data_IF_702206753855
#
_entry.id   IF_702206753855
#
_cell.length_a   1.000
_cell.length_b   1.000
_cell.length_c   1.000
_cell.angle_alpha   90.00
_cell.angle_beta   90.00
_cell.angle_gamma   90.00
#
_symmetry.space_group_name_H-M   'P 1'
#
loop_
_entity.id
_entity.type
_entity.pdbx_description
1 polymer ?
#
# COMPACT_ATOMS: atom_id res chain seq x y z
N UNK A 1 -6.00 -26.15 8.16
CA UNK A 1 -5.27 -24.84 8.24
C UNK A 1 -5.03 -24.37 6.88
N UNK A 2 -5.33 -24.41 5.88
CA UNK A 2 -4.62 -24.38 4.23
C UNK A 2 -3.90 -23.05 4.37
N UNK A 3 -2.86 -22.87 3.73
CA UNK A 3 -2.34 -21.57 2.95
C UNK A 3 -3.55 -20.73 2.55
N UNK A 4 -4.11 -19.89 3.01
CA UNK A 4 -4.88 -18.80 2.56
C UNK A 4 -4.28 -18.10 1.43
N UNK A 5 -4.09 -18.53 0.19
CA UNK A 5 -3.54 -17.63 -1.08
C UNK A 5 -4.69 -16.70 -1.13
N UNK A 6 -4.36 -15.63 -0.37
CA UNK A 6 -4.70 -14.11 -0.48
C UNK A 6 -4.18 -13.65 -1.80
N UNK A 7 -4.89 -14.44 -2.61
CA UNK A 7 -4.83 -13.68 -4.12
C UNK A 7 -4.84 -12.21 -3.93
N UNK A 8 -3.83 -11.72 -3.78
CA UNK A 8 -3.14 -10.61 -4.42
C UNK A 8 -3.54 -10.53 -5.94
N UNK A 9 -4.26 -9.91 -6.52
CA UNK A 9 -4.41 -9.92 -7.57
C UNK A 9 -3.20 -9.45 -7.90
N UNK A 10 -2.15 -9.47 -8.47
CA UNK A 10 -1.17 -9.25 -9.27
C UNK A 10 -1.82 -8.89 -10.61
N UNK A 11 -2.62 -8.23 -10.56
CA UNK A 11 -2.96 -6.99 -11.60
C UNK A 11 -1.70 -6.86 -12.19
N UNK A 12 -1.46 -7.76 -13.03
CA UNK A 12 -1.21 -8.00 -14.23
C UNK A 12 -2.20 -6.91 -15.07
N UNK A 13 -1.30 -5.72 -14.98
CA UNK A 13 -1.87 -5.22 -16.16
C UNK A 13 -1.24 -5.41 -17.37
N UNK A 14 -2.02 -6.97 -17.21
CA UNK A 14 -2.11 -7.32 -18.79
C UNK A 14 -2.78 -5.67 -19.82
N UNK A 15 -1.77 -5.42 -20.18
CA UNK A 15 -2.36 -4.40 -21.39
C UNK A 15 -4.24 -4.37 -21.71
N UNK A 16 -4.40 -3.22 -21.19
CA UNK A 16 -5.83 -3.17 -21.92
C UNK A 16 -5.78 -2.55 -23.31
N UNK A 17 -5.05 -3.51 -24.07
CA UNK A 17 -5.36 -3.59 -25.64
C UNK A 17 -6.85 -3.74 -25.33
N UNK A 18 -7.41 -2.61 -25.08
CA UNK A 18 -9.32 -2.30 -25.49
C UNK A 18 -9.41 -1.14 -26.21
N UNK A 19 -9.21 -1.66 -27.65
CA UNK A 19 -10.25 -0.36 -28.63
C UNK A 19 -10.86 0.26 -27.64
N UNK A 20 -11.04 1.23 -27.07
CA UNK A 20 -12.37 1.50 -26.76
C UNK A 20 -11.86 2.86 -26.65
N UNK A 21 -12.56 3.80 -27.87
CA UNK A 21 -13.40 5.40 -28.41
C UNK A 21 -12.55 6.45 -27.74
N UNK A 22 -11.93 6.98 -28.51
CA UNK A 22 -11.46 8.40 -28.49
C UNK A 22 -11.85 9.41 -27.25
N UNK A 23 -11.91 8.88 -25.98
CA UNK A 23 -11.46 9.29 -24.87
C UNK A 23 -10.05 9.73 -23.89
N UNK A 24 -9.92 11.31 -24.40
CA UNK A 24 -8.16 11.94 -23.80
C UNK A 24 -8.74 11.45 -22.43
N UNK A 25 -8.17 10.85 -21.98
CA UNK A 25 -6.85 10.95 -20.94
C UNK A 25 -6.19 11.67 -20.43
N UNK A 26 -6.53 12.87 -19.87
CA UNK A 26 -5.37 13.95 -19.37
C UNK A 26 -4.30 13.58 -19.48
N UNK A 27 -3.10 13.50 -20.04
CA UNK A 27 -1.88 13.37 -19.85
C UNK A 27 -1.66 13.84 -18.66
N UNK A 28 -0.64 12.58 -17.85
CA UNK A 28 -0.44 13.17 -16.29
C UNK A 28 1.19 14.62 -16.61
N UNK A 29 0.37 15.62 -16.56
CA UNK A 29 1.34 17.00 -15.51
C UNK A 29 2.24 17.39 -16.84
N UNK A 30 1.72 18.10 -17.65
CA UNK A 30 2.51 19.25 -17.86
C UNK A 30 1.67 20.78 -17.42
N UNK A 31 1.95 20.32 -16.03
CA UNK A 31 1.58 21.44 -14.78
C UNK A 31 2.49 23.05 -14.97
N UNK A 32 2.57 24.17 -15.48
CA UNK A 32 3.40 24.93 -15.10
C UNK A 32 4.40 24.79 -13.63
N UNK A 33 5.62 24.37 -13.73
CA UNK A 33 6.40 24.37 -12.53
C UNK A 33 6.40 25.76 -11.67
N UNK A 34 6.72 25.12 -10.10
CA UNK A 34 5.96 26.11 -9.03
C UNK A 34 7.42 27.24 -9.20
N UNK A 35 6.97 28.31 -9.42
CA UNK A 35 8.27 29.47 -9.07
C UNK A 35 9.00 29.29 -8.26
N UNK A 36 10.36 29.74 -8.97
CA UNK A 36 11.59 30.30 -8.24
C UNK A 36 11.04 31.16 -6.74
N UNK A 37 10.75 30.78 -5.58
CA UNK A 37 10.84 31.58 -4.48
C UNK A 37 12.74 31.99 -4.17
N UNK A 38 13.21 33.27 -3.69
CA UNK A 38 14.15 34.02 -3.64
C UNK A 38 14.68 33.40 -2.01
N UNK A 39 16.19 33.68 -1.91
CA UNK A 39 16.43 33.35 -0.35
C UNK A 39 16.30 34.75 0.36
N UNK A 40 15.74 34.84 1.12
CA UNK A 40 15.64 35.48 2.34
C UNK A 40 14.87 35.63 3.60
N UNK A 41 15.53 35.18 4.93
CA UNK A 41 14.85 35.59 6.29
C UNK A 41 15.24 34.47 7.29
N UNK A 42 16.58 35.36 7.59
CA UNK A 42 16.92 34.52 9.64
C UNK A 42 15.80 35.08 9.94
N UNK A 43 15.50 33.60 11.13
CA UNK A 43 15.35 33.63 12.43
C UNK A 43 15.45 32.61 13.33
N UNK A 44 16.67 33.65 14.06
CA UNK A 44 16.80 32.69 15.42
C UNK A 44 15.69 32.47 16.72
N UNK A 45 15.51 31.74 16.61
CA UNK A 45 15.18 31.00 18.17
C UNK A 45 15.09 29.70 18.13
N UNK A 46 15.55 28.47 19.36
CA UNK A 46 15.17 29.53 20.37
C UNK A 46 14.60 28.59 21.37
N UNK A 47 14.51 26.92 21.92
CA UNK A 47 14.19 26.60 22.62
C UNK A 47 13.86 24.92 22.24
N UNK A 48 13.92 24.15 22.54
CA UNK A 48 14.65 23.82 23.70
C UNK A 48 13.87 22.36 23.97
N UNK A 49 14.45 21.39 24.77
CA UNK A 49 14.02 20.17 25.68
C UNK A 49 13.34 19.11 24.82
N UNK A 50 13.81 17.71 25.38
CA UNK A 50 13.45 16.07 24.76
C UNK A 50 14.28 15.49 24.70
N UNK A 51 15.45 15.33 25.33
CA UNK A 51 16.37 14.02 25.37
C UNK A 51 14.56 12.66 26.04
N UNK A 52 14.41 11.82 25.09
CA UNK A 52 13.44 10.89 25.50
C UNK A 52 13.62 9.30 24.41
N UNK A 53 14.23 8.90 25.47
CA UNK A 53 14.46 7.07 25.41
C UNK A 53 14.62 6.10 24.54
N UNK A 54 15.62 5.86 24.37
CA UNK A 54 16.37 4.70 23.93
C UNK A 54 15.43 3.58 24.76
N UNK A 55 14.00 3.57 24.23
CA UNK A 55 13.43 2.14 24.62
C UNK A 55 13.28 1.24 23.12
N UNK A 56 13.70 0.16 23.13
CA UNK A 56 13.22 -1.10 22.14
C UNK A 56 11.98 -0.82 21.88
N UNK A 57 11.17 -0.12 22.19
CA UNK A 57 9.61 0.10 22.03
C UNK A 57 9.49 0.16 20.19
N UNK A 58 8.89 -0.79 19.98
CA UNK A 58 8.13 -0.64 18.78
C UNK A 58 6.97 0.47 18.79
N UNK A 59 7.69 1.65 17.93
CA UNK A 59 6.70 2.80 18.07
C UNK A 59 5.54 1.79 16.91
N UNK A 60 4.20 2.23 17.51
CA UNK A 60 2.77 1.68 17.33
C UNK A 60 2.18 2.46 16.17
N UNK A 61 2.63 1.91 14.86
CA UNK A 61 1.86 2.50 13.51
C UNK A 61 0.82 3.20 14.01
N UNK A 62 0.33 4.15 12.70
CA UNK A 62 -0.85 4.38 12.54
C UNK A 62 -1.49 3.75 11.32
N UNK A 63 -2.48 3.46 10.96
CA UNK A 63 -2.63 2.22 9.17
C UNK A 63 -2.49 3.62 8.07
N UNK A 64 -1.91 4.40 8.22
CA UNK A 64 -1.67 5.30 6.83
C UNK A 64 0.05 5.51 7.18
N UNK A 65 0.74 5.28 8.24
CA UNK A 65 2.40 4.74 8.49
C UNK A 65 2.08 3.55 8.24
N UNK A 66 1.49 2.53 8.56
CA UNK A 66 2.06 0.86 7.96
C UNK A 66 1.57 1.30 6.85
N UNK A 67 0.78 1.80 5.83
CA UNK A 67 0.87 1.15 4.74
C UNK A 67 1.63 2.13 3.25
N UNK A 68 1.92 3.08 4.35
CA UNK A 68 2.93 4.02 3.85
C UNK A 68 4.48 3.14 3.87
N UNK A 69 5.00 2.95 4.96
CA UNK A 69 6.31 1.95 5.22
C UNK A 69 6.34 0.67 3.94
N UNK A 70 4.83 -0.21 4.04
CA UNK A 70 4.87 -1.22 3.44
C UNK A 70 5.59 -0.88 2.01
N UNK A 71 4.53 0.28 1.35
CA UNK A 71 4.64 0.44 0.12
C UNK A 71 5.67 0.53 -0.38
N UNK A 72 6.92 1.69 0.53
CA UNK A 72 7.91 1.97 0.64
C UNK A 72 9.18 0.86 0.06
N UNK A 73 8.42 -0.19 1.32
CA UNK A 73 9.70 -1.58 1.26
C UNK A 73 9.35 -1.92 -0.13
N UNK A 74 7.88 -2.25 -0.52
CA UNK A 74 7.59 -3.28 -1.58
C UNK A 74 8.66 -2.45 -2.94
N UNK A 75 8.45 -0.69 -3.06
CA UNK A 75 8.88 -0.52 -4.17
C UNK A 75 10.42 -0.40 -4.03
N UNK A 76 11.15 -0.04 -2.96
CA UNK A 76 12.45 -0.28 -2.83
C UNK A 76 13.02 -1.45 -3.07
N UNK A 77 12.52 -2.68 -2.86
CA UNK A 77 12.84 -4.29 -3.38
C UNK A 77 12.35 -4.11 -4.87
N UNK A 78 11.53 -3.73 -5.43
CA UNK A 78 11.35 -3.45 -6.78
C UNK A 78 11.94 -3.00 -7.23
N UNK A 79 12.53 -1.94 -6.87
CA UNK A 79 13.80 -1.40 -8.10
C UNK A 79 14.98 -1.57 -7.39
N UNK A 80 15.68 -2.06 -6.35
CA UNK A 80 16.61 -3.17 -6.18
C UNK A 80 16.58 -4.47 -6.94
N UNK A 81 15.43 -4.72 -7.70
CA UNK A 81 15.41 -6.02 -8.43
C UNK A 81 15.43 -5.65 -9.68
N UNK A 82 15.55 -4.57 -10.24
CA UNK A 82 15.50 -4.16 -11.90
C UNK A 82 16.07 -5.00 -12.81
N UNK A 83 17.10 -4.83 -12.85
CA UNK A 83 18.31 -5.38 -13.34
C UNK A 83 18.15 -6.94 -13.97
N UNK A 84 17.24 -7.10 -12.85
CA UNK A 84 16.59 -9.20 -13.04
C UNK A 84 15.18 -9.13 -12.99
N UNK A 85 14.43 -7.82 -13.58
CA UNK A 85 13.39 -8.04 -13.92
C UNK A 85 13.08 -8.72 -15.42
N UNK A 86 12.22 -9.65 -15.34
CA UNK A 86 11.74 -10.88 -16.60
C UNK A 86 11.59 -10.36 -18.04
N UNK A 87 12.22 -9.83 -18.77
CA UNK A 87 11.79 -9.74 -19.91
C UNK A 87 10.73 -9.67 -20.89
N UNK A 88 10.32 -10.90 -20.25
CA UNK A 88 8.79 -11.64 -20.82
C UNK A 88 7.42 -10.89 -20.21
N UNK A 89 8.10 -10.57 -19.07
CA UNK A 89 7.10 -9.16 -18.39
C UNK A 89 7.13 -7.91 -19.07
N UNK A 90 7.44 -7.44 -19.74
CA UNK A 90 7.52 -6.40 -20.87
C UNK A 90 8.23 -5.30 -20.16
N UNK A 91 8.39 -3.91 -20.43
CA UNK A 91 8.99 -2.91 -19.67
C UNK A 91 8.30 -2.32 -18.58
N UNK A 92 9.65 -2.43 -17.50
CA UNK A 92 9.75 -1.85 -15.98
C UNK A 92 9.23 -0.81 -15.94
N UNK A 93 9.81 -0.22 -16.74
CA UNK A 93 9.46 1.45 -16.46
C UNK A 93 7.97 1.88 -16.78
N UNK A 94 7.40 1.18 -17.89
CA UNK A 94 5.69 0.80 -17.81
C UNK A 94 4.89 0.40 -16.92
N UNK A 95 5.49 -0.47 -16.03
CA UNK A 95 4.52 -1.35 -15.22
C UNK A 95 4.62 -0.32 -13.53
N UNK A 96 5.77 -0.49 -13.33
CA UNK A 96 6.16 0.60 -11.92
C UNK A 96 6.78 2.35 -12.02
N UNK A 97 7.10 2.38 -12.89
CA UNK A 97 7.29 3.60 -13.10
C UNK A 97 8.80 4.15 -13.59
N UNK A 98 9.41 5.39 -13.82
CA UNK A 98 10.69 5.53 -14.10
C UNK A 98 11.68 5.63 -12.90
N UNK A 99 11.20 6.04 -11.76
CA UNK A 99 12.09 6.43 -10.39
C UNK A 99 10.90 5.57 -9.35
N UNK A 100 11.66 5.42 -8.34
CA UNK A 100 11.11 4.10 -6.88
C UNK A 100 10.05 5.47 -6.57
N UNK A 101 10.17 7.00 -6.12
CA UNK A 101 8.84 7.42 -5.87
C UNK A 101 7.66 7.51 -6.88
N UNK A 102 7.81 7.57 -7.88
CA UNK A 102 6.96 7.35 -8.70
C UNK A 102 5.52 5.89 -8.60
N UNK A 103 6.97 4.95 -7.73
CA UNK A 103 6.23 3.63 -7.35
C UNK A 103 5.55 3.86 -5.60
N UNK A 104 6.26 4.74 -5.56
CA UNK A 104 5.61 5.76 -4.06
C UNK A 104 4.57 5.68 -3.87
N UNK A 105 4.29 7.09 -5.07
CA UNK A 105 2.79 7.39 -5.26
C UNK A 105 1.72 6.27 -5.62
N UNK A 106 2.44 5.84 -6.78
CA UNK A 106 1.28 4.89 -6.65
C UNK A 106 0.69 3.85 -5.86
N UNK A 107 1.30 3.28 -4.89
CA UNK A 107 0.77 2.34 -4.35
C UNK A 107 0.05 3.12 -3.39
N UNK A 108 0.99 3.87 -2.37
CA UNK A 108 0.15 4.90 -1.51
C UNK A 108 -1.75 5.18 -2.33
N UNK A 109 -1.25 5.89 -3.15
CA UNK A 109 -3.01 5.88 -3.69
C UNK A 109 -4.18 4.48 -4.09
N UNK A 110 -3.41 3.08 -4.34
CA UNK A 110 -3.41 2.45 -4.85
C UNK A 110 -4.26 1.60 -3.37
N UNK A 111 -3.52 1.69 -2.08
CA UNK A 111 -3.73 0.88 -0.88
C UNK A 111 -4.99 2.19 0.08
N UNK A 112 -5.28 3.18 -0.64
CA UNK A 112 -6.81 3.99 -0.36
C UNK A 112 -6.20 4.30 1.27
N UNK A 113 -5.25 4.70 1.44
CA UNK A 113 -4.86 5.09 2.82
C UNK A 113 -6.02 5.48 3.66
N UNK A 114 -6.26 6.90 3.31
CA UNK A 114 -7.39 7.65 3.42
C UNK A 114 -9.05 6.94 3.68
N UNK A 115 -9.16 5.83 3.13
CA UNK A 115 -10.35 5.26 3.36
C UNK A 115 -10.40 4.24 4.32
N UNK A 116 -9.11 3.80 4.43
CA UNK A 116 -9.04 2.10 5.43
C UNK A 116 -9.17 3.51 7.20
N UNK A 117 -8.45 4.49 6.86
CA UNK A 117 -8.21 5.32 8.33
C UNK A 117 -10.00 5.68 8.80
N UNK A 118 -10.96 5.93 7.74
CA UNK A 118 -12.24 6.40 8.02
C UNK A 118 -12.59 5.17 8.67
N UNK A 119 -12.65 3.99 7.89
CA UNK A 119 -13.21 2.61 8.30
C UNK A 119 -12.55 2.00 9.38
N UNK A 120 -11.54 2.69 9.97
CA UNK A 120 -11.02 2.11 11.33
C UNK A 120 -11.92 3.29 12.50
N UNK A 121 -11.45 4.31 12.32
CA UNK A 121 -12.30 5.38 12.78
C UNK A 121 -14.34 5.28 13.04
N UNK A 122 -14.64 4.33 11.85
CA UNK A 122 -16.17 3.51 12.20
C UNK A 122 -16.26 2.99 12.91
N UNK A 123 -15.08 2.08 13.30
CA UNK A 123 -14.69 0.65 14.02
C UNK A 123 -15.46 -0.23 13.01
N UNK A 124 -15.25 -0.75 11.57
CA UNK A 124 -15.59 -1.70 10.79
C UNK A 124 -14.29 -2.30 10.41
N UNK A 125 -13.37 -1.69 10.82
CA UNK A 125 -11.77 -2.73 10.92
C UNK A 125 -11.25 -2.10 11.98
N UNK A 126 -10.56 -3.14 12.73
CA UNK A 126 -9.58 -3.01 13.97
C UNK A 126 -8.52 -3.18 13.16
N UNK A 127 -7.75 -2.19 13.72
CA UNK A 127 -5.99 -2.16 13.39
C UNK A 127 -5.11 -2.26 14.42
N UNK A 128 -3.97 -3.39 14.36
CA UNK A 128 -3.09 -3.64 15.45
C UNK A 128 -1.52 -2.81 15.07
N UNK A 129 -1.68 -1.45 15.42
CA UNK A 129 -0.28 -1.06 15.44
C UNK A 129 0.94 -2.05 15.82
N UNK A 130 1.00 -2.72 16.71
CA UNK A 130 1.82 -3.15 17.10
C UNK A 130 2.57 -4.80 16.31
N UNK A 131 1.50 -5.27 15.94
CA UNK A 131 1.24 -6.24 14.94
C UNK A 131 2.04 -5.45 13.42
N UNK A 132 1.43 -4.22 12.87
CA UNK A 132 1.97 -3.49 11.78
C UNK A 132 3.48 -3.29 11.92
N UNK A 133 3.96 -3.22 12.95
CA UNK A 133 5.60 -2.80 13.62
C UNK A 133 5.99 -3.98 12.84
N UNK A 134 5.58 -5.04 13.79
CA UNK A 134 6.35 -6.11 13.64
C UNK A 134 6.29 -7.02 12.86
N UNK A 135 5.23 -6.72 11.80
CA UNK A 135 5.48 -6.82 10.43
C UNK A 135 6.36 -6.43 9.24
N UNK A 136 6.20 -4.83 9.09
CA UNK A 136 7.46 -3.91 9.04
C UNK A 136 8.73 -5.12 9.01
N UNK A 137 9.26 -5.35 10.48
CA UNK A 137 10.30 -5.55 10.68
C UNK A 137 10.39 -6.97 10.33
N UNK A 138 9.38 -7.54 10.02
CA UNK A 138 9.65 -9.19 9.86
C UNK A 138 9.78 -9.78 8.28
N UNK A 139 9.73 -8.45 7.89
CA UNK A 139 10.31 -8.26 6.05
C UNK A 139 11.05 -8.76 5.93
N UNK A 140 11.79 -10.04 5.09
CA UNK A 140 12.38 -10.53 5.02
C UNK A 140 12.71 -9.84 3.40
N UNK A 141 13.91 -9.25 2.63
CA UNK A 141 14.03 -8.79 1.29
C UNK A 141 14.37 -10.08 0.83
N UNK A 142 13.14 -10.60 -0.35
CA UNK A 142 14.14 -12.00 -1.32
C UNK A 142 15.03 -11.56 -1.48
N UNK A 143 15.86 -12.85 -2.38
CA UNK A 143 16.10 -12.30 -3.34
C UNK A 143 15.20 -12.19 -4.44
N UNK A 144 16.45 -11.38 -5.28
CA UNK A 144 15.08 -11.30 -6.75
C UNK A 144 14.96 -12.53 -7.24
N UNK A 145 15.60 -13.68 -7.81
CA UNK A 145 14.74 -14.47 -8.56
C UNK A 145 13.10 -14.87 -7.82
N UNK A 146 13.82 -14.94 -6.23
CA UNK A 146 12.15 -15.38 -5.32
C UNK A 146 11.48 -14.27 -5.83
N UNK A 147 11.87 -13.11 -5.82
CA UNK A 147 11.08 -11.56 -5.58
C UNK A 147 9.88 -11.90 -6.70
N UNK A 148 10.45 -12.14 -7.84
CA UNK A 148 9.85 -12.00 -9.33
C UNK A 148 9.23 -13.13 -9.63
N UNK A 149 9.29 -14.50 -8.93
CA UNK A 149 8.49 -15.70 -9.23
C UNK A 149 7.70 -15.88 -7.94
N UNK A 150 7.47 -15.90 -6.52
CA UNK A 150 6.78 -15.88 -5.74
C UNK A 150 5.76 -14.33 -5.41
N UNK A 151 4.84 -14.54 -4.86
CA UNK A 151 3.83 -13.71 -3.80
C UNK A 151 4.89 -13.20 -2.90
N UNK A 152 4.34 -11.88 -2.63
CA UNK A 152 5.43 -11.30 -1.27
C UNK A 152 5.18 -12.28 -0.27
N UNK A 153 6.03 -12.86 0.37
CA UNK A 153 5.81 -13.79 2.37
C UNK A 153 5.63 -12.51 3.01
N UNK A 154 4.66 -12.55 2.90
CA UNK A 154 4.11 -12.54 4.49
C UNK A 154 4.38 -13.13 5.24
N UNK A 155 4.86 -11.80 6.50
CA UNK A 155 4.91 -12.54 8.04
C UNK A 155 4.10 -12.91 8.52
N UNK A 156 3.73 -13.90 9.48
CA UNK A 156 2.57 -14.22 9.93
C UNK A 156 1.63 -12.85 10.89
N UNK A 157 2.69 -11.79 11.74
CA UNK A 157 2.05 -10.78 11.67
C UNK A 157 1.32 -9.80 10.81
N UNK A 158 1.83 -9.67 9.43
CA UNK A 158 1.04 -9.19 8.62
C UNK A 158 -0.16 -9.31 8.17
N UNK A 159 -0.53 -11.14 8.46
CA UNK A 159 -2.67 -11.09 8.39
C UNK A 159 -3.03 -10.89 9.93
N UNK A 160 -2.74 -10.28 10.63
CA UNK A 160 -3.09 -9.62 11.73
C UNK A 160 -3.30 -8.05 12.17
N UNK A 161 -2.97 -7.25 11.24
CA UNK A 161 -2.53 -6.09 10.93
C UNK A 161 -4.02 -5.34 11.10
N UNK A 162 -4.78 -5.33 10.31
CA UNK A 162 -6.38 -5.32 9.88
C UNK A 162 -7.14 -6.68 10.09
N UNK A 163 -8.54 -6.18 10.72
CA UNK A 163 -9.76 -7.21 10.69
C UNK A 163 -10.87 -6.24 10.96
N UNK A 164 -11.62 -6.94 9.92
CA UNK A 164 -12.67 -6.38 9.70
C UNK A 164 -13.65 -7.30 10.69
N UNK A 165 -14.86 -5.93 10.96
CA UNK A 165 -15.61 -6.36 12.05
C UNK A 165 -17.06 -6.57 11.27
N UNK A 166 -17.78 -6.04 9.60
CA UNK A 166 -18.85 -6.14 9.10
C UNK A 166 -19.35 -7.43 8.90
N UNK A 167 -20.54 -8.19 9.52
CA UNK A 167 -20.65 -9.49 8.99
C UNK A 167 -21.05 -9.44 7.75
N UNK A 168 -21.31 -10.84 6.93
CA UNK A 168 -21.82 -10.49 5.21
C UNK A 168 -23.14 -9.77 5.92
N UNK A 169 -23.87 -9.74 4.61
CA UNK A 169 -24.63 -8.28 4.27
C UNK A 169 -24.92 -7.17 5.15
N UNK A 170 -23.66 -6.89 5.90
CA UNK A 170 -23.54 -5.18 6.58
C UNK A 170 -22.71 -4.59 5.62
N UNK A 171 -23.17 -3.22 6.07
CA UNK A 171 -22.60 -2.20 5.42
C UNK A 171 -20.78 -2.23 5.04
N UNK A 172 -20.53 -2.33 4.06
CA UNK A 172 -19.04 -1.63 4.06
C UNK A 172 -18.42 -0.72 3.15
N UNK A 173 -17.44 0.07 3.53
CA UNK A 173 -17.25 1.07 2.32
C UNK A 173 -15.66 0.26 1.51
N UNK A 174 -15.09 -0.58 2.12
CA UNK A 174 -13.66 -1.66 1.68
C UNK A 174 -14.06 -2.93 2.12
N UNK A 175 -13.06 -3.77 0.68
CA UNK A 175 -13.12 -4.89 1.35
C UNK A 175 -12.83 -5.33 2.78
N UNK A 176 -11.71 -4.46 3.34
CA UNK A 176 -11.36 -5.09 4.26
C UNK A 176 -11.82 -4.97 5.33
N UNK A 177 -12.90 -4.28 5.32
CA UNK A 177 -14.17 -3.62 6.53
C UNK A 177 -15.53 -5.66 6.88
N UNK A 178 -15.16 -6.34 6.04
CA UNK A 178 -15.55 -7.93 6.05
C UNK A 178 -14.92 -8.62 7.22
N UNK A 179 -15.89 -8.71 7.57
CA UNK A 179 -15.11 -9.93 8.85
C UNK A 179 -14.71 -11.16 8.27
N UNK A 180 -15.48 -11.79 7.46
CA UNK A 180 -15.45 -13.21 7.04
C UNK A 180 -14.69 -13.15 6.21
N UNK A 181 -13.54 -14.58 6.51
CA UNK A 181 -12.29 -14.65 5.54
C UNK A 181 -12.38 -14.88 4.19
N UNK A 182 -12.04 -14.09 3.14
CA UNK A 182 -12.63 -14.17 1.76
C UNK A 182 -13.61 -13.12 1.23
N UNK A 183 -14.39 -12.66 2.25
CA UNK A 183 -15.48 -11.91 1.87
C UNK A 183 -14.67 -10.78 1.69
N UNK A 184 -15.55 -9.80 0.54
CA UNK A 184 -15.17 -8.90 0.20
C UNK A 184 -16.32 -7.47 0.15
N UNK A 185 -16.36 -5.90 -0.66
CA UNK A 185 -17.44 -5.62 -0.10
C UNK A 185 -17.90 -5.05 -1.80
N UNK A 186 -19.14 -5.53 -2.33
CA UNK A 186 -19.91 -5.57 -3.28
C UNK A 186 -19.80 -4.02 -3.55
N UNK A 187 -19.22 -3.91 -4.43
CA UNK A 187 -19.44 -2.63 -5.00
C UNK A 187 -20.85 -1.97 -5.38
N UNK A 188 -21.67 -2.97 -6.00
CA UNK A 188 -23.07 -2.44 -6.30
C UNK A 188 -23.53 -2.27 -5.32
N UNK A 189 -23.73 -3.10 -4.23
CA UNK A 189 -24.95 -3.03 -2.64
C UNK A 189 -24.17 -2.81 -2.03
N UNK A 190 -23.08 -2.20 -1.87
CA UNK A 190 -22.14 -1.83 -0.77
C UNK A 190 -22.20 -2.45 0.24
N UNK A 191 -21.94 -4.36 0.30
CA UNK A 191 -22.26 -5.02 1.20
C UNK A 191 -21.26 -5.78 1.24
N UNK A 192 -21.22 -6.46 2.48
CA UNK A 192 -20.02 -7.61 2.76
C UNK A 192 -20.49 -9.02 2.16
N UNK A 193 -19.84 -9.47 0.74
CA UNK A 193 -20.23 -10.72 0.21
C UNK A 193 -19.06 -11.83 -0.05
N UNK A 194 -19.49 -13.62 -0.02
CA UNK A 194 -18.25 -14.27 -0.43
C UNK A 194 -18.35 -13.97 -1.89
N UNK A 195 -16.87 -14.22 -2.37
CA UNK A 195 -16.71 -14.54 -3.35
C UNK A 195 -17.81 -15.47 -4.28
N UNK A 196 -18.25 -15.37 -5.57
CA UNK A 196 -18.82 -16.71 -5.92
C UNK A 196 -17.80 -18.35 -6.13
#
# INVERSE_FOLDING_TARGET
>A
MGPIRLLVVVLAMAACGAELSEGTMPAPGTGPGPASVDPGGGGRGGGGGGGGNGGNGTSILTPTQYMTKLAMTQCDQLFACRPTYPAAAGDFAMAYGNAVTDCYAFAIAAFETAELEAEVSKQRITFDGAAAASCILGFGEPDCSTFWTHDWLWGQACYHVFAGTVPLGGTCGSDYSCAAPGAYCDEATERCATAP
#
